data_IF_700490456785
#
_entry.id   IF_700490456785
#
_cell.length_a   1.000
_cell.length_b   1.000
_cell.length_c   1.000
_cell.angle_alpha   90.00
_cell.angle_beta   90.00
_cell.angle_gamma   90.00
#
_symmetry.space_group_name_H-M   'P 1'
#
loop_
_entity.id
_entity.type
_entity.pdbx_description
1 polymer ?
#
# COMPACT_ATOMS: atom_id res chain seq x y z
N UNK A 1 32.22 -4.19 -19.27
CA UNK A 1 31.08 -3.83 -20.43
C UNK A 1 30.22 -5.13 -20.64
N UNK A 2 30.43 -6.37 -20.20
CA UNK A 2 29.14 -6.96 -20.33
C UNK A 2 28.40 -7.32 -18.79
N UNK A 3 29.31 -7.31 -17.55
CA UNK A 3 28.32 -7.28 -16.51
C UNK A 3 27.29 -5.91 -16.25
N UNK A 4 27.56 -4.64 -16.46
CA UNK A 4 26.57 -3.87 -16.42
C UNK A 4 25.51 -3.66 -17.54
N UNK A 5 25.49 -4.64 -18.54
CA UNK A 5 24.41 -5.14 -19.25
C UNK A 5 23.69 -6.24 -18.69
N UNK A 6 24.13 -7.20 -17.79
CA UNK A 6 23.41 -8.29 -16.81
C UNK A 6 23.00 -7.23 -15.44
N UNK A 7 23.21 -7.20 -15.56
CA UNK A 7 23.38 -5.56 -13.53
C UNK A 7 21.51 -5.48 -14.50
N UNK A 8 21.56 -4.57 -15.95
CA UNK A 8 19.77 -3.76 -16.08
C UNK A 8 19.00 -4.80 -16.28
N UNK A 9 19.04 -6.29 -16.87
CA UNK A 9 18.12 -7.19 -16.98
C UNK A 9 17.89 -7.71 -15.76
N UNK A 10 18.80 -8.02 -14.61
CA UNK A 10 18.58 -8.16 -12.83
C UNK A 10 17.50 -6.60 -12.00
N UNK A 11 17.94 -5.53 -12.46
CA UNK A 11 17.00 -4.56 -12.53
C UNK A 11 15.57 -4.57 -12.51
N UNK A 12 15.36 -4.86 -13.95
CA UNK A 12 14.24 -5.11 -14.58
C UNK A 12 13.72 -6.00 -14.04
N UNK A 13 14.13 -7.08 -13.52
CA UNK A 13 12.71 -8.47 -13.89
C UNK A 13 12.81 -7.78 -11.80
N UNK A 14 13.55 -7.65 -10.98
CA UNK A 14 13.42 -6.60 -9.70
C UNK A 14 12.56 -6.26 -9.64
N UNK A 15 12.49 -4.91 -10.56
CA UNK A 15 11.13 -4.22 -10.91
C UNK A 15 9.94 -4.54 -11.13
N UNK A 16 9.93 -5.29 -12.21
CA UNK A 16 8.91 -6.34 -12.62
C UNK A 16 8.30 -7.00 -11.79
N UNK A 17 8.80 -7.55 -10.53
CA UNK A 17 8.29 -8.68 -9.20
C UNK A 17 8.26 -7.34 -8.25
N UNK A 18 8.66 -6.59 -7.92
CA UNK A 18 8.19 -5.52 -6.88
C UNK A 18 7.05 -4.99 -7.17
N UNK A 19 6.71 -4.14 -8.53
CA UNK A 19 5.42 -3.75 -8.81
C UNK A 19 4.10 -4.68 -8.88
N UNK A 20 4.70 -5.38 -9.56
CA UNK A 20 3.35 -6.66 -9.35
C UNK A 20 3.00 -7.35 -8.18
N UNK A 21 4.21 -7.19 -7.20
CA UNK A 21 3.97 -7.07 -5.25
C UNK A 21 3.01 -6.10 -5.34
N UNK A 22 3.18 -5.02 -5.05
CA UNK A 22 2.90 -4.01 -5.15
C UNK A 22 1.11 -3.55 -5.75
N UNK A 23 0.65 -4.23 -7.18
CA UNK A 23 -0.23 -3.87 -7.75
C UNK A 23 -1.41 -5.38 -6.56
N UNK A 24 -0.63 -6.63 -6.20
CA UNK A 24 -1.48 -7.44 -5.78
C UNK A 24 -1.95 -7.01 -4.33
N UNK A 25 -0.77 -5.68 -3.12
CA UNK A 25 -1.52 -5.61 -2.20
C UNK A 25 -2.45 -4.30 -2.42
N UNK A 26 -2.26 -3.55 -3.78
CA UNK A 26 -3.32 -2.47 -3.74
C UNK A 26 -4.89 -3.13 -3.95
N UNK A 27 -4.70 -4.13 -5.11
CA UNK A 27 -5.93 -5.14 -5.11
C UNK A 27 -6.44 -5.63 -3.98
N UNK A 28 -5.59 -6.09 -3.42
CA UNK A 28 -6.26 -6.70 -1.93
C UNK A 28 -6.78 -5.55 -0.89
N UNK A 29 -6.07 -4.68 -0.78
CA UNK A 29 -7.04 -3.68 0.24
C UNK A 29 -7.88 -2.65 -0.15
N UNK A 30 -7.77 -2.45 -1.97
CA UNK A 30 -9.16 -1.45 -1.98
C UNK A 30 -10.55 -2.19 -1.47
N UNK A 31 -10.47 -3.27 -1.84
CA UNK A 31 -11.77 -4.10 -0.96
C UNK A 31 -12.09 -4.14 0.49
N UNK A 32 -10.94 -3.73 1.16
CA UNK A 32 -11.00 -4.00 2.29
C UNK A 32 -11.19 -2.38 2.80
N UNK A 33 -10.70 -1.24 2.21
CA UNK A 33 -11.22 0.07 2.14
C UNK A 33 -12.61 0.25 2.01
N UNK A 34 -13.48 -0.09 0.80
CA UNK A 34 -14.60 -0.38 1.27
C UNK A 34 -15.83 -1.16 1.62
N UNK A 35 -15.48 -2.19 1.90
CA UNK A 35 -15.62 -2.93 2.96
C UNK A 35 -16.26 -1.95 4.33
N UNK A 36 -14.86 -1.42 4.72
CA UNK A 36 -15.16 -0.90 6.18
C UNK A 36 -14.99 0.26 6.20
N UNK A 37 -15.97 1.14 5.47
CA UNK A 37 -15.54 2.59 4.79
C UNK A 37 -16.36 3.26 5.80
N UNK A 38 -17.42 2.58 7.10
CA UNK A 38 -17.90 2.82 7.76
C UNK A 38 -18.35 2.56 9.42
N UNK A 39 -17.00 1.67 9.34
CA UNK A 39 -16.47 0.95 10.84
C UNK A 39 -15.57 1.65 11.61
N UNK A 40 -16.19 2.24 12.39
CA UNK A 40 -15.75 3.46 13.76
C UNK A 40 -14.43 2.94 13.84
N UNK A 41 -13.59 3.68 13.88
CA UNK A 41 -12.16 3.86 14.34
C UNK A 41 -11.91 4.78 15.34
N UNK A 42 -11.13 4.84 16.14
CA UNK A 42 -10.50 5.82 17.28
C UNK A 42 -9.21 6.09 16.22
N UNK A 43 -9.05 7.85 15.74
CA UNK A 43 -8.20 8.85 15.21
C UNK A 43 -7.14 9.05 16.11
N UNK A 44 -5.63 8.80 15.65
CA UNK A 44 -4.25 8.92 15.96
C UNK A 44 -3.80 10.30 15.93
N UNK A 45 -3.18 10.94 16.51
CA UNK A 45 -2.23 12.34 16.03
C UNK A 45 -0.99 11.92 17.15
N UNK A 46 -0.01 11.95 16.94
CA UNK A 46 1.40 11.77 17.21
C UNK A 46 0.86 10.19 18.40
N UNK A 47 0.90 9.48 18.19
CA UNK A 47 0.36 8.85 19.08
C UNK A 47 -0.73 8.46 19.76
N UNK A 48 -1.35 9.70 20.30
CA UNK A 48 -2.29 9.97 21.28
C UNK A 48 -3.68 9.71 20.45
N UNK A 49 -4.92 9.61 21.26
CA UNK A 49 -6.39 9.37 21.07
C UNK A 49 -6.64 11.27 20.01
N UNK A 50 -7.11 11.07 18.77
CA UNK A 50 -7.79 12.38 18.00
C UNK A 50 -9.35 11.89 18.02
N UNK A 51 -9.83 13.09 16.86
CA UNK A 51 -11.28 12.64 16.49
C UNK A 51 -11.03 11.43 15.71
N UNK A 52 -12.77 10.87 16.21
CA UNK A 52 -12.98 9.79 15.64
C UNK A 52 -12.93 9.79 13.94
N UNK A 53 -12.39 8.57 13.33
CA UNK A 53 -12.37 8.37 11.95
C UNK A 53 -13.37 6.88 11.55
N UNK A 54 -13.10 6.70 10.52
CA UNK A 54 -13.40 5.05 10.26
C UNK A 54 -12.23 4.22 9.64
N UNK A 55 -12.06 3.13 9.89
CA UNK A 55 -11.35 2.15 9.37
C UNK A 55 -10.94 2.58 8.03
N UNK A 56 -12.37 2.24 6.93
CA UNK A 56 -11.66 1.89 5.69
C UNK A 56 -11.59 3.33 5.20
N UNK A 57 -11.13 4.39 5.68
CA UNK A 57 -10.84 5.72 5.54
C UNK A 57 -9.02 5.42 5.58
N UNK A 58 -8.86 5.22 6.60
CA UNK A 58 -7.21 4.30 6.94
C UNK A 58 -7.02 3.64 6.18
N UNK A 59 -7.09 3.06 5.84
CA UNK A 59 -7.10 2.17 4.66
C UNK A 59 -6.99 2.70 3.49
N UNK A 60 -7.87 3.10 2.35
CA UNK A 60 -7.59 4.29 1.79
C UNK A 60 -6.53 5.06 1.51
N UNK A 61 -6.43 5.87 2.98
CA UNK A 61 -5.00 6.52 3.25
C UNK A 61 -3.61 5.93 2.77
N UNK A 62 -3.69 4.03 2.79
CA UNK A 62 -2.52 3.25 2.33
C UNK A 62 -2.13 3.34 1.46
N UNK A 63 -3.73 3.14 0.57
CA UNK A 63 -3.23 3.33 -1.25
C UNK A 63 -3.10 4.33 -1.94
N UNK A 64 -3.48 5.94 -1.64
CA UNK A 64 -3.49 7.16 -1.98
C UNK A 64 -1.94 7.34 -2.38
#
# INVERSE_FOLDING_TARGET
MFTQSGDILQLRQAHSIILGQIGQVLSLLAPIAERHADDPCAGRTHGQHAVPSTFGYKVGAWID
#
